data_IF_649592191416
#
_entry.id   IF_649592191416
#
_cell.length_a   1.000
_cell.length_b   1.000
_cell.length_c   1.000
_cell.angle_alpha   90.00
_cell.angle_beta   90.00
_cell.angle_gamma   90.00
#
_symmetry.space_group_name_H-M   'P 1'
#
loop_
_entity.id
_entity.type
_entity.pdbx_description
1 polymer ?
#
# COMPACT_ATOMS: atom_id res chain seq x y z
N UNK A 1 7.35 -10.40 -25.06
CA UNK A 1 7.33 -11.57 -25.03
C UNK A 1 6.01 -12.34 -25.46
N UNK A 2 6.43 -13.13 -25.93
CA UNK A 2 4.82 -14.09 -26.81
C UNK A 2 3.68 -14.27 -25.83
N UNK A 3 4.20 -14.29 -24.41
CA UNK A 3 2.91 -14.43 -23.59
C UNK A 3 2.51 -13.56 -22.62
N UNK A 4 2.89 -11.93 -23.16
CA UNK A 4 1.85 -10.39 -22.67
C UNK A 4 3.12 -10.35 -21.07
N UNK A 5 3.95 -11.36 -21.08
CA UNK A 5 4.40 -11.36 -19.66
C UNK A 5 5.12 -10.08 -19.75
N UNK A 6 5.25 -9.15 -18.57
CA UNK A 6 6.11 -7.86 -18.56
C UNK A 6 7.02 -8.25 -17.85
N UNK A 7 8.30 -9.20 -19.00
CA UNK A 7 9.50 -8.93 -18.68
C UNK A 7 10.59 -8.61 -17.96
N UNK A 8 10.25 -7.33 -18.58
CA UNK A 8 11.40 -6.05 -18.34
C UNK A 8 11.25 -5.38 -16.55
N UNK A 9 9.75 -5.47 -16.15
CA UNK A 9 9.68 -5.44 -14.85
C UNK A 9 9.92 -6.39 -13.96
N UNK A 10 9.54 -8.13 -14.59
CA UNK A 10 10.51 -8.95 -13.42
C UNK A 10 11.95 -9.11 -13.89
N UNK A 11 12.55 -8.81 -14.45
CA UNK A 11 14.27 -8.75 -14.85
C UNK A 11 14.50 -7.77 -14.38
N UNK A 12 14.25 -6.33 -14.04
CA UNK A 12 14.29 -5.47 -12.74
C UNK A 12 14.27 -5.88 -11.66
N UNK A 13 12.74 -6.36 -11.24
CA UNK A 13 12.93 -6.81 -9.81
C UNK A 13 13.80 -8.03 -9.48
N UNK A 14 13.99 -8.62 -10.14
CA UNK A 14 15.06 -9.84 -9.93
C UNK A 14 16.64 -9.09 -9.82
N UNK A 15 16.92 -8.48 -10.42
CA UNK A 15 17.81 -7.71 -10.43
C UNK A 15 18.09 -6.74 -8.84
N UNK A 16 17.54 -5.96 -8.48
CA UNK A 16 17.24 -5.04 -7.39
C UNK A 16 17.23 -6.86 -6.16
N UNK A 17 16.96 -7.91 -6.42
CA UNK A 17 17.04 -8.83 -5.81
C UNK A 17 18.36 -9.38 -5.02
N UNK A 18 19.02 -9.46 -6.51
CA UNK A 18 20.30 -9.65 -6.60
C UNK A 18 21.22 -9.03 -5.93
N UNK A 19 20.92 -7.66 -6.22
CA UNK A 19 22.24 -6.63 -5.66
C UNK A 19 21.86 -6.90 -4.25
N UNK A 20 20.76 -6.70 -3.36
CA UNK A 20 20.17 -6.97 -2.27
C UNK A 20 21.09 -8.24 -1.20
N UNK A 21 21.35 -9.41 -2.49
CA UNK A 21 21.83 -10.71 -1.83
C UNK A 21 23.91 -10.30 -1.35
N UNK A 22 23.68 -8.93 -2.08
CA UNK A 22 25.41 -9.15 -1.89
C UNK A 22 25.52 -8.38 -0.63
N UNK A 23 24.48 -8.14 0.42
CA UNK A 23 24.72 -7.48 1.46
C UNK A 23 24.20 -8.35 2.99
N UNK A 24 24.67 -8.23 3.78
CA UNK A 24 24.30 -9.19 5.25
C UNK A 24 22.35 -9.13 5.85
N UNK A 25 21.94 -9.75 5.95
CA UNK A 25 21.00 -9.92 6.57
C UNK A 25 20.31 -8.37 7.29
N UNK A 26 21.01 -8.26 8.58
CA UNK A 26 20.83 -7.27 9.44
C UNK A 26 20.92 -5.87 8.73
N UNK A 27 21.85 -5.67 7.64
CA UNK A 27 21.89 -4.64 6.76
C UNK A 27 20.92 -3.94 6.27
N UNK A 28 20.21 -5.26 5.43
CA UNK A 28 18.95 -5.03 4.47
C UNK A 28 18.15 -4.48 4.86
N UNK A 29 17.93 -5.17 6.33
CA UNK A 29 16.62 -4.70 7.75
C UNK A 29 17.05 -3.28 7.33
N UNK A 30 18.08 -2.51 7.46
CA UNK A 30 18.61 -1.44 8.24
C UNK A 30 18.20 -0.36 6.96
N UNK A 31 18.64 -0.94 6.10
CA UNK A 31 18.25 -0.04 4.46
C UNK A 31 16.72 0.18 4.43
N UNK A 32 16.28 -1.40 4.40
CA UNK A 32 14.57 -1.07 4.06
C UNK A 32 14.11 -0.14 4.96
N UNK A 33 14.43 -0.07 5.77
CA UNK A 33 13.76 0.64 7.07
C UNK A 33 14.25 1.96 7.40
N UNK A 34 15.04 2.50 6.45
CA UNK A 34 15.49 3.90 6.10
C UNK A 34 14.91 4.06 4.86
N UNK A 35 14.58 3.51 3.96
CA UNK A 35 14.20 3.51 2.69
C UNK A 35 12.43 4.05 2.86
N UNK A 36 11.99 3.11 3.61
CA UNK A 36 10.88 3.22 4.54
C UNK A 36 10.40 4.59 5.29
N UNK A 37 11.35 4.70 6.26
CA UNK A 37 11.31 5.79 7.17
C UNK A 37 11.08 7.66 6.12
N UNK A 38 12.06 7.40 4.82
CA UNK A 38 12.21 8.43 3.96
C UNK A 38 10.91 8.49 3.19
N UNK A 39 10.43 7.25 2.55
CA UNK A 39 9.14 7.23 2.10
C UNK A 39 8.35 8.20 2.79
N UNK A 40 8.48 7.61 3.75
CA UNK A 40 6.91 8.19 5.14
C UNK A 40 6.86 9.38 5.28
N UNK A 41 8.15 10.19 5.86
CA UNK A 41 8.77 11.71 5.51
C UNK A 41 7.85 12.69 4.18
N UNK A 42 8.45 11.67 3.23
CA UNK A 42 8.06 12.34 1.92
C UNK A 42 6.58 12.08 1.56
N UNK A 43 5.65 11.44 2.08
CA UNK A 43 4.76 11.51 2.39
C UNK A 43 3.45 12.08 3.12
N UNK A 44 4.13 12.58 4.51
CA UNK A 44 3.74 13.43 5.25
C UNK A 44 4.66 14.96 4.53
N UNK A 45 5.15 15.07 4.23
CA UNK A 45 5.43 16.13 3.15
C UNK A 45 4.59 16.66 2.19
N UNK A 46 4.10 15.59 1.37
CA UNK A 46 3.48 15.88 0.30
C UNK A 46 1.99 16.33 0.99
N UNK A 47 1.39 15.26 1.69
CA UNK A 47 -0.01 15.80 2.64
C UNK A 47 0.30 17.34 2.86
N UNK A 48 0.95 17.41 4.00
CA UNK A 48 0.91 18.89 4.23
C UNK A 48 1.13 20.01 3.20
N UNK A 49 2.22 19.36 2.23
CA UNK A 49 1.89 20.57 1.32
C UNK A 49 0.72 20.63 0.32
N UNK A 50 0.21 19.35 0.27
CA UNK A 50 -1.45 19.82 -0.49
C UNK A 50 -2.35 20.27 0.68
N UNK A 51 -2.26 20.20 1.72
CA UNK A 51 -3.25 20.86 2.33
C UNK A 51 -2.82 22.36 2.36
N UNK A 52 -1.61 22.62 2.70
CA UNK A 52 -1.47 24.12 1.95
C UNK A 52 -1.85 24.40 0.46
N UNK A 53 -1.97 23.83 -0.28
CA UNK A 53 -1.75 24.31 -1.62
C UNK A 53 -3.01 24.37 -2.21
N UNK A 54 -3.61 23.40 -2.06
CA UNK A 54 -4.95 23.02 -2.25
C UNK A 54 -6.30 22.95 -1.42
N UNK A 55 -6.36 23.64 -0.26
CA UNK A 55 -7.21 23.53 1.09
C UNK A 55 -8.80 23.01 0.53
N UNK A 56 -9.41 23.61 -1.08
CA UNK A 56 -10.48 23.54 -1.28
C UNK A 56 -11.05 21.87 -1.71
N UNK A 57 -9.99 21.21 -1.98
CA UNK A 57 -10.38 19.69 -2.28
C UNK A 57 -11.11 19.06 -1.26
N UNK A 58 -12.03 18.72 -1.96
CA UNK A 58 -13.49 17.63 -1.15
C UNK A 58 -12.76 16.31 0.16
N UNK A 59 -12.78 16.26 1.02
CA UNK A 59 -11.74 15.40 2.11
C UNK A 59 -13.14 14.72 2.69
N UNK A 60 -13.10 13.43 2.38
CA UNK A 60 -14.61 12.80 3.01
C UNK A 60 -13.87 12.71 4.71
N UNK A 61 -12.69 12.77 4.95
CA UNK A 61 -12.36 12.26 6.31
C UNK A 61 -11.83 13.71 6.67
N UNK A 62 -12.16 14.59 7.91
CA UNK A 62 -11.90 15.93 8.18
C UNK A 62 -11.06 15.40 9.62
N UNK A 63 -9.53 16.26 9.84
CA UNK A 63 -9.41 15.91 10.85
C UNK A 63 -9.74 17.09 12.11
N UNK A 64 -9.74 16.82 13.23
CA UNK A 64 -10.66 17.91 14.26
C UNK A 64 -10.11 18.97 14.47
N UNK A 65 -8.85 19.27 14.01
CA UNK A 65 -7.92 20.95 14.33
C UNK A 65 -7.21 21.50 13.08
N UNK A 66 -7.59 20.70 12.21
CA UNK A 66 -7.67 21.53 10.83
C UNK A 66 -5.82 21.13 10.10
N UNK A 67 -5.40 22.26 9.82
CA UNK A 67 -4.11 22.28 9.03
C UNK A 67 -2.74 22.00 10.00
N UNK A 68 -2.93 22.84 11.36
CA UNK A 68 -2.43 23.01 12.64
C UNK A 68 -2.15 21.74 13.09
N UNK A 69 -3.23 20.53 13.65
CA UNK A 69 -3.20 19.35 13.95
C UNK A 69 -2.58 18.31 13.02
N UNK A 70 -3.18 18.48 12.01
CA UNK A 70 -2.03 17.57 11.33
C UNK A 70 -0.63 17.55 10.83
N UNK A 71 -0.61 19.04 11.49
CA UNK A 71 1.23 19.03 11.78
C UNK A 71 1.86 18.42 12.94
N UNK A 72 0.89 18.27 13.90
CA UNK A 72 1.13 18.18 15.30
C UNK A 72 1.15 16.48 15.69
N UNK A 73 0.20 15.76 14.98
CA UNK A 73 -0.14 14.60 15.24
C UNK A 73 0.86 14.10 14.20
N UNK A 74 1.35 14.59 13.20
CA UNK A 74 2.40 14.13 12.05
C UNK A 74 3.23 14.15 12.89
N UNK A 75 4.03 15.24 13.38
CA UNK A 75 5.73 15.48 13.91
C UNK A 75 6.37 14.48 15.48
N UNK A 76 5.53 14.03 16.27
CA UNK A 76 5.74 12.85 16.95
C UNK A 76 6.00 11.28 16.30
N UNK A 77 5.21 11.01 15.13
CA UNK A 77 5.88 9.42 13.97
C UNK A 77 7.26 10.49 13.04
N UNK A 78 7.34 11.60 12.75
CA UNK A 78 8.15 11.66 12.04
C UNK A 78 9.43 11.98 12.73
N UNK A 79 9.67 12.28 14.12
CA UNK A 79 10.57 12.12 14.90
C UNK A 79 11.21 11.17 15.39
N UNK A 80 10.17 10.10 15.22
CA UNK A 80 10.78 8.69 15.51
C UNK A 80 11.20 8.19 14.47
N UNK A 81 10.95 8.54 13.04
CA UNK A 81 11.21 8.02 11.51
C UNK A 81 12.98 9.04 11.67
N UNK A 82 13.07 9.70 11.71
CA UNK A 82 14.52 10.86 12.01
C UNK A 82 15.42 10.05 13.17
N UNK A 83 15.03 9.81 13.80
CA UNK A 83 15.84 9.29 15.12
C UNK A 83 16.01 7.54 14.07
N UNK A 84 15.58 6.88 14.25
CA UNK A 84 15.92 5.42 13.84
C UNK A 84 16.68 5.78 12.43
N UNK A 85 16.29 6.56 11.38
CA UNK A 85 17.27 6.82 10.21
C UNK A 85 19.03 7.56 11.25
N UNK A 86 18.79 8.23 11.89
CA UNK A 86 20.03 8.11 12.51
C UNK A 86 20.49 7.33 13.11
N UNK A 87 20.07 6.53 13.64
CA UNK A 87 20.69 5.25 14.62
C UNK A 87 21.17 4.05 13.56
N UNK A 88 20.77 4.66 12.11
CA UNK A 88 21.25 3.36 10.69
C UNK A 88 22.96 3.40 10.68
N UNK A 89 23.56 2.27 10.16
CA UNK A 89 25.09 2.08 9.89
C UNK A 89 25.45 2.95 8.77
N UNK A 90 26.99 3.47 9.01
CA UNK A 90 27.14 4.71 8.11
C UNK A 90 27.02 3.67 6.45
N UNK A 91 27.41 2.39 6.55
CA UNK A 91 27.12 1.69 4.89
C UNK A 91 26.26 2.19 4.60
N UNK A 92 25.20 1.52 5.25
CA UNK A 92 23.64 1.23 5.16
C UNK A 92 22.96 2.40 4.25
N UNK A 93 23.00 3.55 4.95
CA UNK A 93 23.13 5.07 5.16
C UNK A 93 23.91 5.97 3.74
N UNK A 94 25.16 5.43 2.95
CA UNK A 94 25.74 5.64 1.80
C UNK A 94 24.69 5.11 0.64
N UNK A 95 24.59 3.16 1.00
CA UNK A 95 23.56 2.76 -0.11
C UNK A 95 22.45 3.52 -0.01
N UNK A 96 21.62 3.70 0.54
CA UNK A 96 20.35 4.42 0.93
C UNK A 96 20.31 5.50 -0.28
N UNK A 97 21.03 6.49 0.22
CA UNK A 97 21.52 7.58 -0.25
C UNK A 97 22.13 7.40 -1.81
N UNK A 98 22.69 6.64 -2.51
CA UNK A 98 22.50 6.39 -3.55
C UNK A 98 21.41 5.84 -4.29
N UNK A 99 20.85 5.13 -3.95
CA UNK A 99 19.63 4.86 -4.20
C UNK A 99 18.41 6.52 -4.68
N UNK A 100 18.66 6.48 -3.54
CA UNK A 100 17.26 7.56 -2.97
C UNK A 100 18.05 8.64 -4.15
N UNK A 101 19.15 9.01 -4.80
CA UNK A 101 19.52 9.84 -6.09
C UNK A 101 19.63 8.93 -7.19
N UNK A 102 19.50 7.94 -7.50
CA UNK A 102 19.57 7.23 -8.65
C UNK A 102 17.90 7.35 -8.91
N UNK A 103 16.86 6.90 -7.82
CA UNK A 103 15.92 7.57 -7.96
C UNK A 103 15.55 8.50 -8.07
N UNK A 104 15.74 9.99 -8.04
CA UNK A 104 15.68 11.06 -8.48
C UNK A 104 15.90 11.59 -9.92
N UNK A 105 17.27 10.99 -10.30
CA UNK A 105 17.87 10.97 -11.61
C UNK A 105 16.81 10.06 -12.19
N UNK A 106 16.08 9.28 -11.87
CA UNK A 106 15.09 8.66 -12.89
C UNK A 106 13.95 8.80 -13.59
N UNK A 107 13.69 10.40 -12.63
CA UNK A 107 12.52 11.20 -13.06
C UNK A 107 12.86 12.00 -14.37
N UNK A 108 13.90 12.80 -14.42
CA UNK A 108 14.06 13.73 -15.23
C UNK A 108 14.65 12.34 -17.01
N UNK A 109 15.37 11.42 -16.23
CA UNK A 109 15.69 10.17 -17.75
C UNK A 109 14.85 9.97 -18.21
N UNK A 110 13.55 9.71 -17.29
CA UNK A 110 11.99 9.24 -18.46
C UNK A 110 11.49 10.22 -18.70
N UNK A 111 11.71 11.67 -18.19
CA UNK A 111 11.25 12.65 -19.64
C UNK A 111 12.04 13.18 -20.84
N UNK A 112 13.31 12.37 -20.27
CA UNK A 112 14.60 12.68 -21.90
C UNK A 112 14.08 11.65 -22.50
N UNK A 113 14.08 10.56 -22.46
CA UNK A 113 13.42 9.07 -22.80
C UNK A 113 12.26 9.56 -24.06
N UNK A 114 11.27 9.51 -23.51
CA UNK A 114 9.81 10.73 -23.87
C UNK A 114 10.71 11.59 -24.81
N UNK A 115 11.28 12.45 -24.86
CA UNK A 115 12.22 13.31 -26.14
C UNK A 115 12.17 12.26 -27.21
N UNK A 116 13.67 10.88 -26.94
CA UNK A 116 13.75 10.73 -27.75
C UNK A 116 13.11 9.56 -28.76
N UNK A 117 11.79 9.48 -28.11
CA UNK A 117 10.53 8.83 -28.96
C UNK A 117 11.04 7.38 -29.01
N UNK A 118 11.93 6.38 -27.91
CA UNK A 118 12.06 5.40 -28.29
C UNK A 118 10.94 4.26 -26.86
N UNK A 119 9.73 4.80 -26.58
CA UNK A 119 9.41 4.13 -26.37
C UNK A 119 7.40 4.38 -26.54
N UNK A 120 7.05 3.89 -27.26
CA UNK A 120 5.29 3.61 -27.70
C UNK A 120 4.41 3.17 -26.77
N UNK A 121 4.10 4.44 -26.07
CA UNK A 121 3.01 4.11 -25.26
C UNK A 121 1.71 3.23 -25.53
N UNK A 122 2.14 2.35 -26.30
CA UNK A 122 0.54 1.32 -26.36
C UNK A 122 -0.45 1.44 -25.15
N UNK A 123 -1.64 2.38 -25.31
CA UNK A 123 -2.67 2.58 -24.34
C UNK A 123 -3.77 1.75 -24.25
N UNK A 124 -3.08 0.72 -25.26
CA UNK A 124 -4.32 -0.77 -25.34
C UNK A 124 -4.93 -0.90 -23.76
N UNK A 125 -6.21 -0.04 -23.34
CA UNK A 125 -6.95 -0.01 -22.49
C UNK A 125 -7.93 -1.59 -22.55
N UNK A 126 -6.80 -2.46 -21.78
CA UNK A 126 -7.80 -4.06 -22.08
C UNK A 126 -8.60 -4.24 -21.25
N UNK A 127 -10.48 -4.00 -21.73
CA UNK A 127 -11.55 -3.59 -20.46
C UNK A 127 -10.79 -5.07 -20.01
N UNK A 128 -11.73 -4.84 -18.51
CA UNK A 128 -11.27 -5.15 -17.11
C UNK A 128 -12.45 -6.08 -16.78
N UNK A 129 -12.63 -6.93 -17.70
CA UNK A 129 -13.68 -8.02 -17.42
C UNK A 129 -13.04 -9.51 -17.34
N UNK A 130 -11.75 -10.01 -17.55
CA UNK A 130 -11.85 -10.95 -17.41
C UNK A 130 -10.15 -11.20 -16.98
N UNK A 131 -10.00 -11.44 -15.52
CA UNK A 131 -9.03 -12.20 -14.94
C UNK A 131 -9.36 -11.97 -13.23
N UNK A 132 -10.13 -13.51 -13.47
CA UNK A 132 -10.34 -14.68 -12.35
C UNK A 132 -8.90 -15.22 -12.70
N UNK A 133 -8.72 -15.97 -11.32
CA UNK A 133 -7.65 -16.65 -10.87
C UNK A 133 -6.39 -16.84 -11.83
N UNK A 134 -5.33 -16.50 -11.20
CA UNK A 134 -4.25 -17.35 -11.12
C UNK A 134 -2.88 -16.30 -10.03
N UNK A 135 -3.04 -16.16 -8.85
CA UNK A 135 -1.91 -16.40 -7.77
C UNK A 135 -0.63 -16.96 -8.45
N UNK A 136 0.10 -16.22 -7.93
CA UNK A 136 0.76 -16.52 -7.25
C UNK A 136 1.81 -15.80 -6.44
N UNK A 137 1.63 -16.49 -4.59
CA UNK A 137 2.94 -15.84 -3.80
C UNK A 137 3.91 -14.78 -4.15
N UNK A 138 3.65 -13.55 -3.35
CA UNK A 138 4.66 -12.94 -2.34
C UNK A 138 3.98 -12.45 -1.35
N UNK A 139 4.33 -13.17 -0.18
CA UNK A 139 4.34 -13.19 1.36
C UNK A 139 5.75 -12.41 2.05
N UNK A 140 5.19 -10.93 1.60
CA UNK A 140 6.43 -10.50 3.23
C UNK A 140 5.65 -9.11 3.71
N UNK A 141 5.67 -9.74 4.93
CA UNK A 141 5.11 -8.84 6.06
C UNK A 141 4.35 -7.41 5.93
N UNK A 142 3.42 -7.29 6.60
CA UNK A 142 2.56 -6.61 7.16
C UNK A 142 1.62 -6.99 7.82
N UNK A 143 2.37 -7.53 9.29
CA UNK A 143 1.67 -7.80 10.53
C UNK A 143 0.97 -6.69 11.11
N UNK A 144 -0.69 -6.28 10.80
CA UNK A 144 -1.41 -5.50 11.45
C UNK A 144 -2.15 -5.51 11.02
N UNK A 145 -2.88 -6.95 11.33
CA UNK A 145 -4.67 -7.18 10.85
C UNK A 145 -5.32 -6.68 12.37
N UNK A 146 -6.32 -5.21 11.81
CA UNK A 146 -6.88 -4.53 12.86
C UNK A 146 -8.38 -5.32 13.46
N UNK A 147 -8.17 -6.45 14.62
CA UNK A 147 -9.45 -7.08 14.60
C UNK A 147 -10.66 -5.77 14.72
N UNK A 148 -10.80 -4.55 14.99
CA UNK A 148 -12.11 -3.89 14.48
C UNK A 148 -12.65 -3.73 13.34
N UNK A 149 -11.81 -5.03 12.40
CA UNK A 149 -12.77 -5.27 11.04
C UNK A 149 -13.56 -6.59 10.51
N UNK A 150 -13.35 -7.39 12.20
CA UNK A 150 -13.56 -8.65 12.31
C UNK A 150 -15.71 -8.23 13.30
N UNK A 151 -15.62 -7.58 14.07
CA UNK A 151 -16.72 -7.12 14.87
C UNK A 151 -18.06 -6.15 13.60
N UNK A 152 -17.39 -6.12 12.40
CA UNK A 152 -18.58 -5.00 11.61
C UNK A 152 -19.10 -5.82 10.56
N UNK A 153 -18.61 -6.90 10.26
CA UNK A 153 -19.37 -7.92 9.09
C UNK A 153 -20.24 -9.15 10.03
N UNK A 154 -20.48 -9.10 11.47
CA UNK A 154 -21.34 -9.82 12.34
C UNK A 154 -22.32 -9.43 12.33
N UNK A 155 -23.57 -9.59 11.19
CA UNK A 155 -25.00 -9.07 11.06
C UNK A 155 -25.52 -8.25 10.32
N UNK A 156 -27.29 -9.29 9.61
CA UNK A 156 -27.70 -10.44 9.36
C UNK A 156 -28.29 -10.48 8.09
N UNK A 157 -27.99 -10.73 6.66
CA UNK A 157 -28.81 -10.39 5.82
C UNK A 157 -28.05 -11.51 4.94
N UNK A 158 -28.51 -12.95 4.50
CA UNK A 158 -28.66 -13.66 3.97
C UNK A 158 -28.91 -15.09 4.20
N UNK A 159 -29.78 -15.55 5.42
CA UNK A 159 -30.11 -17.05 4.94
C UNK A 159 -31.30 -17.22 4.44
N UNK A 160 -31.63 -17.69 3.03
CA UNK A 160 -32.71 -18.51 2.48
C UNK A 160 -34.10 -17.50 2.65
N UNK A 161 -34.03 -17.30 1.26
CA UNK A 161 -35.46 -17.62 1.01
C UNK A 161 -35.97 -18.57 -0.03
N UNK A 162 -36.66 -18.87 -0.16
CA UNK A 162 -37.94 -20.19 -0.53
C UNK A 162 -37.99 -21.33 0.70
N UNK A 163 -39.63 -21.60 0.32
CA UNK A 163 -40.93 -21.42 0.01
C UNK A 163 -41.93 -22.17 1.11
N UNK A 164 -43.61 -21.65 0.40
CA UNK A 164 -44.58 -21.39 0.49
C UNK A 164 -44.92 -22.89 1.89
N UNK A 165 -46.14 -23.28 1.87
CA UNK A 165 -47.36 -22.27 2.54
C UNK A 165 -48.06 -23.61 3.49
N UNK A 166 -49.44 -22.72 3.94
CA UNK A 166 -50.01 -23.15 4.59
C UNK A 166 -50.43 -24.84 5.18
N UNK A 167 -50.74 -24.84 6.44
CA UNK A 167 -52.38 -25.01 7.22
C UNK A 167 -52.70 -24.86 8.51
N UNK A 168 -53.82 -24.41 8.97
CA UNK A 168 -54.28 -24.48 10.08
C UNK A 168 -53.99 -25.22 11.09
N UNK A 169 -53.81 -23.90 11.99
CA UNK A 169 -55.00 -24.74 13.21
C UNK A 169 -54.88 -25.01 14.58
N UNK A 170 -55.23 -24.81 15.85
CA UNK A 170 -55.36 -25.05 17.19
C UNK A 170 -54.14 -24.67 18.29
N UNK A 171 -54.22 -24.13 18.47
CA UNK A 171 -55.06 -24.20 20.67
C UNK A 171 -54.43 -25.43 20.95
N UNK A 172 -53.77 -25.69 22.11
CA UNK A 172 -53.90 -26.19 23.14
C UNK A 172 -52.79 -26.69 24.02
N UNK A 173 -52.82 -26.82 25.04
CA UNK A 173 -53.14 -27.67 26.48
C UNK A 173 -51.66 -28.38 26.47
N UNK A 174 -51.00 -28.12 27.56
CA UNK A 174 -50.90 -29.08 28.40
C UNK A 174 -49.88 -30.03 28.91
N UNK A 175 -49.29 -30.72 29.61
CA UNK A 175 -48.54 -31.88 30.54
C UNK A 175 -47.51 -32.78 30.02
N UNK A 176 -46.26 -32.18 30.69
CA UNK A 176 -45.96 -33.56 31.59
C UNK A 176 -46.09 -35.03 30.89
N UNK A 177 -44.22 -35.43 30.66
CA UNK A 177 -43.10 -35.69 31.63
C UNK A 177 -41.73 -35.47 31.56
#
# INVERSE_FOLDING_TARGET
SKYGTPTLSILCSATGVVFLSWMSFQEIIEFLNFLYSVGMLLEFAAFIKLRIKRPDLPRPYRVPFGTTGAIIICLPPALLLVLVMCLASLKTFVVSAAVIILGFVLYPSMEYVKNYKWLMFDSTVLPISQVHEAAPAVCEGKEVIDEASVCLLSDPSYAKKEEHNEDSSMEGVLKLD
#
